data_IF_950824646614
#
_entry.id   IF_950824646614
#
_cell.length_a   1.000
_cell.length_b   1.000
_cell.length_c   1.000
_cell.angle_alpha   90.00
_cell.angle_beta   90.00
_cell.angle_gamma   90.00
#
_symmetry.space_group_name_H-M   'P 1'
#
loop_
_entity.id
_entity.type
_entity.pdbx_description
1 polymer ?
#
# COMPACT_ATOMS: atom_id res chain seq x y z
N UNK A 1 -13.10 -8.44 -6.33
CA UNK A 1 -11.76 -7.23 -6.54
C UNK A 1 -10.38 -8.33 -6.45
N UNK A 2 -9.58 -8.44 -7.14
CA UNK A 2 -8.24 -9.59 -6.93
C UNK A 2 -7.19 -9.11 -5.68
N UNK A 3 -7.40 -8.01 -5.72
CA UNK A 3 -6.22 -7.30 -4.60
C UNK A 3 -7.11 -7.77 -3.06
N UNK A 4 -7.95 -7.35 -3.19
CA UNK A 4 -8.81 -7.78 -1.64
C UNK A 4 -9.29 -9.26 -1.36
N UNK A 5 -9.19 -10.28 -2.53
CA UNK A 5 -9.45 -11.75 -2.03
C UNK A 5 -8.04 -12.28 -1.77
N UNK A 6 -6.43 -11.40 -2.54
CA UNK A 6 -5.34 -12.24 -2.60
C UNK A 6 -5.03 -11.48 -1.37
N UNK A 7 -5.37 -10.26 -0.16
CA UNK A 7 -5.18 -10.03 1.01
C UNK A 7 -5.74 -10.60 1.59
N UNK A 8 -6.97 -10.88 1.78
CA UNK A 8 -7.45 -11.73 2.77
C UNK A 8 -6.75 -13.15 2.91
N UNK A 9 -7.14 -13.88 1.59
CA UNK A 9 -6.59 -15.10 1.93
C UNK A 9 -4.88 -15.45 1.95
N UNK A 10 -4.16 -14.77 1.90
CA UNK A 10 -2.62 -14.69 2.56
C UNK A 10 -2.24 -13.92 4.15
N UNK A 11 -3.15 -13.03 4.33
CA UNK A 11 -3.29 -12.82 5.29
C UNK A 11 -3.73 -13.68 6.34
N UNK A 12 -4.81 -14.11 6.16
CA UNK A 12 -5.66 -15.30 6.91
C UNK A 12 -4.88 -16.39 7.42
N UNK A 13 -4.28 -16.72 6.14
CA UNK A 13 -3.09 -17.72 6.14
C UNK A 13 -1.70 -17.77 6.92
N UNK A 14 -1.37 -16.49 6.91
CA UNK A 14 -0.11 -16.12 7.62
C UNK A 14 -0.77 -16.19 9.02
N UNK A 15 -1.78 -15.25 9.43
CA UNK A 15 -2.36 -15.39 11.01
C UNK A 15 -2.08 -16.70 11.59
N UNK A 16 -3.29 -17.92 10.95
CA UNK A 16 -3.26 -18.95 11.13
C UNK A 16 -1.96 -19.79 11.43
N UNK A 17 -1.00 -19.53 10.83
CA UNK A 17 0.88 -19.74 11.23
C UNK A 17 0.82 -19.17 12.26
N UNK A 18 0.95 -17.96 12.44
CA UNK A 18 1.35 -17.56 13.50
C UNK A 18 0.78 -17.77 14.51
N UNK A 19 -0.32 -17.54 15.00
CA UNK A 19 -1.35 -18.03 15.91
C UNK A 19 -1.63 -19.16 16.51
N UNK A 20 -1.21 -20.27 15.21
CA UNK A 20 -1.42 -21.51 15.42
C UNK A 20 -3.20 -21.86 15.80
N UNK A 21 -4.02 -21.02 15.11
CA UNK A 21 -5.42 -21.43 15.05
C UNK A 21 -5.77 -21.84 13.78
N UNK A 22 -6.77 -23.06 14.05
CA UNK A 22 -6.96 -24.10 12.80
C UNK A 22 -8.47 -23.29 12.02
N UNK A 23 -9.25 -21.73 12.66
CA UNK A 23 -10.58 -21.92 12.16
C UNK A 23 -10.67 -20.50 12.88
N UNK A 24 -11.32 -19.34 12.16
CA UNK A 24 -11.18 -17.79 12.28
C UNK A 24 -13.04 -17.82 13.21
N UNK A 25 -13.41 -16.55 13.77
CA UNK A 25 -14.86 -16.83 14.07
C UNK A 25 -15.39 -15.83 12.93
N UNK A 26 -16.53 -15.76 12.13
CA UNK A 26 -16.93 -14.69 11.53
C UNK A 26 -16.73 -13.60 11.74
N UNK A 27 -15.96 -12.51 10.72
CA UNK A 27 -15.81 -11.10 10.57
C UNK A 27 -16.61 -10.54 9.62
N UNK A 28 -16.54 -9.16 10.20
CA UNK A 28 -16.87 -8.28 8.63
C UNK A 28 -16.34 -7.44 8.61
N UNK A 29 -15.88 -7.21 7.57
CA UNK A 29 -14.85 -6.12 6.67
C UNK A 29 -15.21 -5.09 6.30
N UNK A 30 -15.19 -3.32 6.41
CA UNK A 30 -15.41 -2.71 5.88
C UNK A 30 -14.95 -2.39 5.45
N UNK A 31 -14.73 -1.68 3.49
CA UNK A 31 -13.61 -1.14 3.02
C UNK A 31 -14.27 0.19 2.67
N UNK A 32 -13.59 1.46 3.22
CA UNK A 32 -13.71 2.61 2.87
C UNK A 32 -12.76 3.06 2.18
N UNK A 33 -13.69 4.20 0.53
CA UNK A 33 -12.59 4.50 0.02
C UNK A 33 -12.74 6.05 0.31
N UNK A 34 -12.07 7.37 0.02
CA UNK A 34 -12.04 8.90 0.05
C UNK A 34 -12.04 9.23 -1.60
N UNK A 35 -12.97 9.67 -1.66
CA UNK A 35 -13.23 10.33 -3.16
C UNK A 35 -11.96 11.04 -3.29
N UNK A 36 -11.92 11.84 -2.59
CA UNK A 36 -10.45 12.84 -2.68
C UNK A 36 -9.10 11.84 -2.76
N UNK A 37 -9.06 10.61 -2.18
CA UNK A 37 -7.58 9.60 -2.69
C UNK A 37 -7.55 8.87 -4.17
N UNK A 38 -8.89 8.88 -4.79
CA UNK A 38 -9.34 7.80 -6.02
C UNK A 38 -9.54 9.18 -7.01
N UNK A 39 -10.30 10.35 -6.68
CA UNK A 39 -10.28 11.44 -7.81
C UNK A 39 -9.06 12.42 -7.92
N UNK A 40 -8.89 12.76 -8.76
CA UNK A 40 -8.59 14.30 -9.32
C UNK A 40 -9.54 15.17 -9.70
N UNK A 41 -9.65 16.23 -8.35
CA UNK A 41 -10.82 17.53 -8.94
C UNK A 41 -9.90 18.64 -9.43
N UNK A 42 -9.97 18.95 -10.92
CA UNK A 42 -9.19 19.72 -12.00
C UNK A 42 -9.00 20.89 -11.36
N UNK A 43 -10.19 21.25 -10.16
CA UNK A 43 -10.43 22.78 -9.66
C UNK A 43 -9.58 23.07 -8.26
N UNK A 44 -8.91 22.06 -7.60
CA UNK A 44 -8.31 22.66 -6.65
C UNK A 44 -6.70 23.23 -6.75
N UNK A 45 -6.34 24.41 -7.08
CA UNK A 45 -4.99 25.13 -7.32
C UNK A 45 -3.84 25.23 -6.23
N UNK A 46 -3.70 24.66 -5.11
CA UNK A 46 -3.31 25.23 -4.14
C UNK A 46 -1.92 23.94 -3.55
N UNK A 47 -1.80 22.73 -4.57
CA UNK A 47 -0.26 22.23 -4.25
C UNK A 47 0.68 22.50 -5.40
N UNK A 48 1.57 22.19 -5.19
CA UNK A 48 3.05 22.41 -6.01
C UNK A 48 3.55 21.14 -6.45
N UNK A 49 3.02 21.45 -8.01
CA UNK A 49 3.47 20.03 -9.10
C UNK A 49 4.71 19.52 -9.47
N UNK A 50 4.77 18.61 -8.59
CA UNK A 50 5.96 17.89 -9.68
C UNK A 50 5.75 17.29 -10.97
N UNK A 51 7.03 17.86 -12.20
CA UNK A 51 6.44 17.42 -13.75
C UNK A 51 5.81 16.35 -14.03
N UNK A 52 4.83 16.06 -14.67
CA UNK A 52 4.33 14.98 -15.17
C UNK A 52 5.16 14.22 -15.71
N UNK A 53 5.22 13.01 -15.60
CA UNK A 53 5.13 11.60 -16.55
C UNK A 53 4.15 11.31 -17.29
N UNK A 54 4.04 11.76 -18.15
CA UNK A 54 2.31 11.60 -18.90
C UNK A 54 2.63 10.22 -19.69
N UNK A 55 1.60 9.62 -19.37
CA UNK A 55 1.00 8.20 -20.04
C UNK A 55 -0.09 8.12 -20.37
N UNK A 56 0.07 8.00 -22.12
CA UNK A 56 -1.20 7.86 -22.94
C UNK A 56 -1.62 7.00 -23.05
N UNK A 57 -3.29 7.23 -22.34
CA UNK A 57 -4.06 5.96 -22.63
C UNK A 57 -5.30 6.20 -24.05
N UNK A 58 -4.77 5.34 -25.08
CA UNK A 58 -5.50 5.54 -26.03
C UNK A 58 -7.10 4.36 -25.35
N UNK A 59 -8.06 4.36 -25.52
CA UNK A 59 -8.95 3.62 -26.28
C UNK A 59 -10.11 3.29 -25.31
N UNK A 60 -10.88 3.35 -25.09
CA UNK A 60 -12.46 3.39 -24.97
C UNK A 60 -13.15 2.16 -24.38
N UNK A 61 -13.66 1.96 -23.07
CA UNK A 61 -14.75 1.34 -22.80
C UNK A 61 -15.53 1.78 -21.19
N UNK A 62 -16.63 2.07 -21.79
CA UNK A 62 -18.26 2.55 -20.74
C UNK A 62 -18.20 0.84 -19.82
N UNK A 63 -18.91 1.29 -18.46
CA UNK A 63 -19.49 -0.13 -17.57
C UNK A 63 -18.24 -0.49 -16.42
N UNK A 64 -18.02 0.58 -15.77
CA UNK A 64 -17.68 0.61 -14.37
C UNK A 64 -17.52 1.99 -14.49
N UNK A 65 -17.56 2.69 -12.65
CA UNK A 65 -16.68 3.91 -11.94
C UNK A 65 -15.22 3.29 -12.58
N UNK A 66 -14.32 3.43 -13.76
CA UNK A 66 -13.64 2.89 -13.55
C UNK A 66 -12.24 4.25 -13.11
N UNK A 67 -12.27 3.72 -11.70
CA UNK A 67 -11.29 4.59 -10.88
C UNK A 67 -10.36 4.89 -11.03
N UNK A 68 -9.65 6.26 -11.61
CA UNK A 68 -8.95 6.19 -12.14
C UNK A 68 -7.72 5.92 -11.57
N UNK A 69 -6.47 4.95 -12.58
CA UNK A 69 -5.59 4.86 -11.70
C UNK A 69 -4.25 6.31 -11.85
N UNK A 70 -4.88 6.69 -10.42
CA UNK A 70 -3.54 7.60 -11.18
C UNK A 70 -2.40 7.70 -10.67
N UNK A 71 -1.93 6.33 -10.49
CA UNK A 71 0.06 6.22 -10.29
C UNK A 71 0.30 6.91 -8.75
N UNK A 72 -0.79 6.78 -8.04
CA UNK A 72 -0.38 7.31 -6.49
C UNK A 72 -0.38 6.30 -5.73
N UNK A 73 -0.02 4.55 -5.88
CA UNK A 73 -0.12 3.54 -5.07
C UNK A 73 -1.57 3.41 -4.38
N UNK A 74 -2.93 3.16 -4.98
CA UNK A 74 -4.06 3.22 -4.01
C UNK A 74 -4.39 1.85 -3.68
N UNK A 75 -3.91 1.29 -4.97
CA UNK A 75 -3.56 -0.25 -4.66
C UNK A 75 -2.96 -0.89 -3.59
N UNK A 76 -1.67 -0.21 -3.39
CA UNK A 76 -0.57 -0.03 -1.85
C UNK A 76 -1.58 0.09 -0.76
N UNK A 77 -2.20 1.36 -0.68
CA UNK A 77 -2.37 1.87 0.47
C UNK A 77 -3.93 0.94 0.64
N UNK A 78 -4.50 0.33 0.01
CA UNK A 78 -5.89 -0.45 0.14
C UNK A 78 -5.18 -1.77 0.43
N UNK A 79 -4.39 -2.67 -0.01
CA UNK A 79 -3.66 -3.74 0.73
C UNK A 79 -2.86 -3.79 1.67
N UNK A 80 -2.18 -2.51 2.47
CA UNK A 80 -1.18 -2.44 3.45
C UNK A 80 -2.21 -2.11 4.40
N UNK A 81 -3.52 -0.43 3.95
CA UNK A 81 -4.54 -0.70 4.82
C UNK A 81 -5.24 -2.12 5.37
N UNK A 82 -5.73 -2.82 4.76
CA UNK A 82 -6.47 -3.89 4.97
C UNK A 82 -5.51 -5.26 5.59
N UNK A 83 -3.96 -5.44 5.16
CA UNK A 83 -3.27 -6.19 6.35
C UNK A 83 -3.01 -5.82 7.67
N UNK A 84 -3.22 -4.47 7.47
CA UNK A 84 -2.82 -3.84 9.21
C UNK A 84 -3.89 -3.94 9.94
N UNK A 85 -4.91 -3.84 9.01
CA UNK A 85 -6.11 -4.66 9.88
C UNK A 85 -6.48 -5.56 10.51
N UNK A 86 -6.08 -6.35 9.77
CA UNK A 86 -6.19 -7.77 10.08
C UNK A 86 -5.25 -8.41 10.95
N UNK A 87 -3.64 -8.02 10.79
CA UNK A 87 -3.40 -7.91 11.67
C UNK A 87 -3.34 -7.49 13.47
N UNK A 88 -3.65 -6.37 13.08
CA UNK A 88 -4.11 -5.68 14.29
C UNK A 88 -5.07 -6.09 15.21
N UNK A 89 -6.09 -6.62 14.11
CA UNK A 89 -7.69 -7.51 14.91
C UNK A 89 -7.60 -8.44 15.53
N UNK A 90 -6.01 -9.06 14.69
CA UNK A 90 -5.54 -10.49 15.46
C UNK A 90 -4.57 -10.92 16.28
N UNK A 91 -4.18 -9.37 17.09
CA UNK A 91 -3.15 -9.03 17.63
C UNK A 91 -1.46 -9.65 17.54
N UNK A 92 -1.30 -9.46 15.79
CA UNK A 92 0.14 -10.17 14.86
C UNK A 92 0.70 -9.17 14.90
N UNK A 93 0.12 -7.92 15.13
CA UNK A 93 0.82 -6.19 15.16
C UNK A 93 0.36 -5.28 16.33
N UNK A 94 1.20 -3.93 16.83
CA UNK A 94 0.70 -3.21 17.26
C UNK A 94 0.73 -1.90 17.08
N UNK A 95 -0.81 -1.36 16.22
CA UNK A 95 -0.53 -0.08 15.30
C UNK A 95 -0.20 1.22 16.43
N UNK A 96 0.53 2.13 15.81
CA UNK A 96 0.43 3.30 16.68
C UNK A 96 -0.69 4.10 17.50
N UNK A 97 -1.06 4.12 18.88
CA UNK A 97 -2.52 4.81 18.98
C UNK A 97 -2.03 6.56 18.87
N UNK A 98 -3.14 6.45 18.19
CA UNK A 98 -2.88 8.46 17.45
C UNK A 98 -3.47 9.22 18.92
N UNK A 99 -3.41 8.41 20.18
CA UNK A 99 -4.26 9.51 21.29
C UNK A 99 -3.06 9.68 22.21
N UNK A 100 -1.73 8.76 22.22
CA UNK A 100 -1.09 8.94 22.83
C UNK A 100 0.22 9.80 22.43
N UNK A 101 -0.37 11.09 23.40
CA UNK A 101 0.77 12.34 23.57
C UNK A 101 2.06 11.86 23.51
N UNK A 102 2.60 10.99 24.12
CA UNK A 102 3.64 10.21 24.24
C UNK A 102 4.56 9.65 23.00
N UNK A 103 5.20 10.44 22.22
CA UNK A 103 5.73 10.14 21.07
C UNK A 103 6.95 8.72 20.66
N UNK A 104 6.13 8.02 21.63
CA UNK A 104 7.19 6.80 22.27
C UNK A 104 6.43 5.32 21.81
N UNK A 105 4.90 5.60 21.19
CA UNK A 105 4.21 4.21 20.79
C UNK A 105 5.01 3.55 19.45
N UNK A 106 6.09 3.61 19.06
CA UNK A 106 6.29 2.57 18.14
C UNK A 106 5.59 1.36 17.81
N UNK A 107 5.99 1.31 16.53
CA UNK A 107 4.87 0.52 15.76
C UNK A 107 5.70 -0.66 15.48
N UNK A 108 4.85 -1.73 16.69
CA UNK A 108 5.12 -3.14 16.51
C UNK A 108 4.68 -3.93 15.76
N UNK A 109 6.25 -4.38 14.86
CA UNK A 109 5.95 -5.54 13.74
C UNK A 109 5.54 -4.86 12.47
N UNK A 110 5.99 -3.51 12.32
CA UNK A 110 5.78 -2.46 11.24
C UNK A 110 6.45 -3.60 10.25
N UNK A 111 7.45 -3.86 10.36
CA UNK A 111 8.49 -5.07 9.30
C UNK A 111 7.72 -5.99 8.33
N UNK A 112 7.00 -6.99 9.71
CA UNK A 112 5.76 -7.74 9.31
C UNK A 112 4.64 -7.21 8.69
N UNK A 113 4.39 -6.23 8.96
CA UNK A 113 3.17 -5.80 8.05
C UNK A 113 4.04 -5.10 6.59
N UNK A 114 5.17 -4.53 6.89
CA UNK A 114 5.37 -4.39 5.18
C UNK A 114 5.75 -5.85 4.19
N UNK A 115 6.61 -6.58 4.75
CA UNK A 115 6.81 -7.45 4.04
C UNK A 115 5.67 -8.49 3.78
N UNK A 116 4.35 -8.78 4.90
CA UNK A 116 3.21 -9.63 4.27
C UNK A 116 2.36 -8.28 3.27
N UNK A 117 2.32 -6.87 3.53
CA UNK A 117 1.67 -6.40 2.40
C UNK A 117 2.43 -6.52 1.19
N UNK A 118 3.90 -6.40 1.17
CA UNK A 118 4.86 -6.50 -0.63
C UNK A 118 4.43 -7.83 -1.01
N UNK A 119 4.10 -8.96 0.04
CA UNK A 119 3.56 -10.21 -0.70
C UNK A 119 2.33 -10.40 -1.20
N UNK A 120 1.31 -9.86 -0.45
CA UNK A 120 -0.07 -9.65 -0.72
C UNK A 120 -0.20 -8.95 -2.08
N UNK A 121 0.47 -7.43 -2.50
CA UNK A 121 0.29 -6.92 -3.60
C UNK A 121 1.13 -7.66 -4.81
N UNK A 122 2.12 -8.41 -4.48
CA UNK A 122 2.92 -8.79 -5.94
C UNK A 122 2.36 -10.28 -6.15
N UNK A 123 1.35 -11.02 -5.08
CA UNK A 123 0.53 -12.09 -5.81
C UNK A 123 -1.15 -11.06 -6.32
N UNK A 124 -1.69 -10.14 -5.73
CA UNK A 124 -2.48 -9.65 -6.56
C UNK A 124 -2.64 -8.76 -8.06
N UNK A 125 -0.80 -8.91 -7.82
CA UNK A 125 -0.73 -7.84 -9.48
C UNK A 125 0.14 -8.84 -10.25
N UNK A 126 -0.04 -10.37 -10.00
CA UNK A 126 0.64 -11.31 -10.83
C UNK A 126 2.82 -10.91 -11.43
N UNK A 127 3.03 -10.36 -10.67
CA UNK A 127 4.53 -9.88 -10.62
C UNK A 127 5.40 -9.20 -9.70
N UNK A 128 6.50 -9.23 -9.60
CA UNK A 128 7.05 -8.45 -8.61
C UNK A 128 7.64 -7.30 -8.77
N UNK A 129 7.08 -6.56 -8.11
CA UNK A 129 7.36 -4.84 -8.36
C UNK A 129 8.18 -4.86 -7.34
N UNK A 130 8.15 -2.79 -7.76
CA UNK A 130 9.70 -2.76 -6.61
C UNK A 130 9.63 -2.59 -5.62
N UNK A 131 7.59 -2.70 -4.96
CA UNK A 131 7.62 -2.13 -3.48
C UNK A 131 7.85 -0.81 -3.08
N UNK A 132 8.37 0.08 -4.18
CA UNK A 132 8.48 1.55 -3.32
C UNK A 132 7.10 2.00 -2.99
N UNK A 133 5.52 1.80 -3.37
CA UNK A 133 4.49 2.14 -2.95
C UNK A 133 3.60 1.27 -1.82
N UNK A 134 4.26 0.32 -1.55
CA UNK A 134 3.72 -0.34 -0.82
C UNK A 134 4.81 -0.08 0.81
N UNK A 135 6.03 0.14 0.67
CA UNK A 135 7.01 0.90 1.55
C UNK A 135 6.41 1.97 1.92
N UNK A 136 5.92 2.88 1.29
CA UNK A 136 5.79 3.93 1.47
C UNK A 136 4.52 4.00 2.18
N UNK A 137 3.54 3.69 1.63
CA UNK A 137 2.00 3.16 2.54
C UNK A 137 2.62 2.83 3.66
N UNK A 138 3.41 1.61 4.46
CA UNK A 138 3.79 1.56 6.00
C UNK A 138 4.65 2.26 6.45
N UNK A 139 6.19 2.69 6.06
CA UNK A 139 6.84 3.69 6.74
C UNK A 139 6.90 5.24 5.88
N UNK A 140 5.30 5.51 5.53
CA UNK A 140 5.29 7.11 5.34
C UNK A 140 6.54 7.29 4.31
N UNK A 141 7.33 8.68 4.67
CA UNK A 141 8.09 9.31 3.74
C UNK A 141 9.42 8.18 3.28
N UNK A 142 9.82 7.98 2.08
CA UNK A 142 11.23 7.60 1.69
C UNK A 142 12.02 8.97 1.44
N UNK A 143 13.37 8.93 1.50
CA UNK A 143 14.39 9.47 0.99
C UNK A 143 15.06 8.33 0.08
N UNK A 144 15.51 8.88 -0.86
CA UNK A 144 16.63 8.20 -2.11
C UNK A 144 17.46 9.14 -2.04
N UNK A 145 18.76 8.77 -1.79
CA UNK A 145 20.03 9.57 -2.32
C UNK A 145 20.66 8.89 -3.51
N UNK A 146 20.93 9.50 -4.50
CA UNK A 146 21.64 8.70 -5.78
C UNK A 146 22.80 8.87 -5.61
N UNK A 147 23.44 8.08 -5.81
CA UNK A 147 25.21 7.87 -6.00
C UNK A 147 25.90 9.23 -6.47
N UNK A 148 26.77 9.26 -6.10
CA UNK A 148 27.82 10.20 -6.70
C UNK A 148 27.83 10.17 -8.28
N UNK A 149 27.89 11.09 -9.14
CA UNK A 149 27.80 10.86 -10.78
C UNK A 149 29.50 10.43 -10.97
N UNK A 150 30.21 10.85 -9.69
CA UNK A 150 31.80 10.28 -9.95
C UNK A 150 32.25 8.47 -10.04
N UNK A 151 31.32 8.41 -9.32
CA UNK A 151 31.36 6.56 -8.86
C UNK A 151 30.96 5.95 -9.88
N UNK A 152 30.06 6.53 -11.05
CA UNK A 152 29.65 5.51 -12.19
C UNK A 152 30.36 6.49 -13.24
N UNK A 153 31.59 5.28 -13.64
CA UNK A 153 32.66 6.03 -15.00
C UNK A 153 31.75 5.25 -16.36
N UNK A 154 30.61 6.07 -16.59
CA UNK A 154 29.89 5.83 -17.63
C UNK A 154 30.21 6.68 -18.47
N UNK A 155 30.73 6.46 -20.17
CA UNK A 155 31.02 7.09 -20.97
C UNK A 155 29.84 7.74 -21.21
N UNK A 156 29.75 8.96 -21.98
CA UNK A 156 29.32 9.98 -22.29
C UNK A 156 28.90 9.39 -23.76
N UNK A 157 28.06 9.00 -24.40
CA UNK A 157 27.84 8.58 -25.95
C UNK A 157 27.23 10.03 -26.12
#
# INVERSE_FOLDING_TARGET
>A
NGYIEATILNTFAFIAEQTNVQSFNPISISINGDKSFYAFDAEDHQVPRFPKIARQADGAAEHAAEVQKTGLGSSAALVTSLVAALLQHFHVVELPDQSSESGNSGFQGQETLHKLAQYCHCIAQGKIGSGFDVAAAVFGSIEYVRFSPSVLDLKKD
#
